data_IF_716555995502
#
_entry.id   IF_716555995502
#
_cell.length_a   1.000
_cell.length_b   1.000
_cell.length_c   1.000
_cell.angle_alpha   90.00
_cell.angle_beta   90.00
_cell.angle_gamma   90.00
#
_symmetry.space_group_name_H-M   'P 1'
#
loop_
_entity.id
_entity.type
_entity.pdbx_description
1 polymer ?
#
# COMPACT_ATOMS: atom_id res chain seq x y z
N UNK A 1 -21.52 14.14 14.79
CA UNK A 1 -22.05 12.54 15.37
C UNK A 1 -21.20 11.74 14.70
N UNK A 2 -21.26 11.42 12.74
CA UNK A 2 -20.52 10.12 12.42
C UNK A 2 -18.76 10.42 12.65
N UNK A 3 -18.05 11.57 13.22
CA UNK A 3 -16.64 11.63 13.25
C UNK A 3 -16.63 10.71 14.98
N UNK A 4 -17.35 11.38 15.35
CA UNK A 4 -16.91 10.86 17.08
C UNK A 4 -17.59 9.54 17.05
N UNK A 5 -18.51 9.36 16.40
CA UNK A 5 -18.71 7.42 16.13
C UNK A 5 -17.28 6.90 15.72
N UNK A 6 -17.05 7.44 14.37
CA UNK A 6 -15.57 6.88 13.45
C UNK A 6 -14.57 6.85 15.03
N UNK A 7 -14.26 7.34 15.50
CA UNK A 7 -13.53 7.34 16.70
C UNK A 7 -13.36 6.92 17.63
N UNK A 8 -14.39 5.94 17.63
CA UNK A 8 -14.58 5.09 18.80
C UNK A 8 -13.95 3.55 18.07
N UNK A 9 -13.51 2.64 18.50
CA UNK A 9 -13.15 1.19 18.09
C UNK A 9 -11.77 1.44 17.57
N UNK A 10 -11.17 -0.11 17.17
CA UNK A 10 -10.58 -0.42 16.37
C UNK A 10 -9.98 0.48 15.21
N UNK A 11 -8.78 0.50 14.52
CA UNK A 11 -8.13 1.19 13.41
C UNK A 11 -9.19 0.76 12.24
N UNK A 12 -9.51 -0.34 11.98
CA UNK A 12 -10.20 -1.37 11.00
C UNK A 12 -10.98 -2.48 11.66
N UNK A 13 -12.07 -2.24 11.07
CA UNK A 13 -13.47 -3.28 11.53
C UNK A 13 -13.42 -4.51 10.65
N UNK A 14 -13.62 -5.77 11.00
CA UNK A 14 -13.63 -6.83 10.40
C UNK A 14 -12.73 -6.73 8.87
N UNK A 15 -11.60 -6.61 9.38
CA UNK A 15 -10.21 -6.80 8.51
C UNK A 15 -10.29 -8.51 8.00
N UNK A 16 -10.74 -9.30 8.54
CA UNK A 16 -11.13 -10.86 8.20
C UNK A 16 -12.17 -11.21 7.41
N UNK A 17 -13.41 -10.18 7.38
CA UNK A 17 -14.13 -10.17 6.20
C UNK A 17 -13.42 -9.69 5.08
N UNK A 18 -13.01 -8.95 5.34
CA UNK A 18 -12.35 -7.68 4.09
C UNK A 18 -11.35 -8.73 3.22
N UNK A 19 -10.82 -9.42 3.56
CA UNK A 19 -9.72 -10.15 3.08
C UNK A 19 -10.39 -11.79 2.52
N UNK A 20 -11.48 -12.16 3.19
CA UNK A 20 -12.46 -13.15 2.54
C UNK A 20 -13.04 -12.81 1.03
N UNK A 21 -13.49 -11.62 1.22
CA UNK A 21 -14.37 -11.03 -0.31
C UNK A 21 -13.44 -10.62 -1.40
N UNK A 22 -12.20 -10.03 -0.86
CA UNK A 22 -11.74 -9.39 -1.94
C UNK A 22 -10.11 -10.22 -2.52
N UNK A 23 -9.65 -11.19 -1.73
CA UNK A 23 -8.15 -11.54 -1.64
C UNK A 23 -8.00 -12.91 -1.65
N UNK A 24 -9.50 -13.81 -1.52
CA UNK A 24 -9.65 -15.60 -1.29
C UNK A 24 -9.35 -15.90 -3.15
N UNK A 25 -9.37 -14.73 -4.34
CA UNK A 25 -9.62 -15.30 -5.37
C UNK A 25 -7.80 -16.03 -5.70
N UNK A 26 -7.15 -16.94 -6.13
CA UNK A 26 -6.03 -17.45 -6.74
C UNK A 26 -5.23 -16.47 -7.07
N UNK A 27 -4.16 -16.11 -6.53
CA UNK A 27 -3.14 -14.60 -7.13
C UNK A 27 -2.89 -14.97 -8.75
N UNK A 28 -3.39 -16.50 -9.59
CA UNK A 28 -3.50 -16.29 -10.73
C UNK A 28 -4.58 -15.74 -11.93
N UNK A 29 -5.17 -15.65 -10.59
CA UNK A 29 -6.32 -14.68 -11.28
C UNK A 29 -6.09 -13.50 -12.22
N UNK A 30 -5.46 -12.66 -11.11
CA UNK A 30 -4.83 -11.53 -11.34
C UNK A 30 -3.91 -11.60 -12.74
N UNK A 31 -2.94 -11.82 -12.90
CA UNK A 31 -2.34 -12.26 -13.79
C UNK A 31 -3.25 -12.21 -15.17
N UNK A 32 -4.44 -12.68 -15.23
CA UNK A 32 -5.53 -12.43 -16.34
C UNK A 32 -5.76 -11.28 -16.42
N UNK A 33 -6.12 -10.34 -15.41
CA UNK A 33 -7.26 -9.42 -15.38
C UNK A 33 -6.57 -8.21 -14.94
N UNK A 34 -5.46 -8.33 -14.47
CA UNK A 34 -4.64 -6.99 -14.16
C UNK A 34 -3.32 -6.53 -15.09
N UNK A 35 -2.63 -5.41 -15.35
CA UNK A 35 -1.39 -5.30 -15.66
C UNK A 35 0.24 -6.07 -15.26
N UNK A 36 1.05 -5.59 -15.31
CA UNK A 36 2.12 -6.38 -15.40
C UNK A 36 2.81 -6.13 -13.92
N UNK A 37 1.41 -5.08 -13.53
CA UNK A 37 2.49 -4.53 -12.36
C UNK A 37 1.21 -5.08 -10.82
N UNK A 38 0.38 -6.25 -11.82
CA UNK A 38 -0.51 -6.52 -10.69
C UNK A 38 -1.42 -5.39 -9.55
N UNK A 39 -1.62 -3.59 -10.34
CA UNK A 39 -2.17 -2.77 -9.52
C UNK A 39 -3.68 -2.75 -9.67
N UNK A 40 -4.07 -3.64 -8.11
CA UNK A 40 -5.36 -3.78 -7.92
C UNK A 40 -5.63 -2.41 -7.70
N UNK A 41 -5.52 -1.47 -7.81
CA UNK A 41 -5.87 0.00 -7.58
C UNK A 41 -6.28 0.51 -8.70
N UNK A 42 -7.14 1.51 -8.72
CA UNK A 42 -6.90 2.79 -9.75
C UNK A 42 -5.42 2.76 -10.86
N UNK A 43 -6.08 3.08 -12.07
CA UNK A 43 -4.36 3.23 -13.07
C UNK A 43 -4.76 4.65 -13.74
N UNK A 44 -3.67 5.27 -14.10
CA UNK A 44 -4.21 6.43 -14.97
C UNK A 44 -3.98 6.73 -16.47
N UNK A 45 -4.83 6.45 -16.99
CA UNK A 45 -5.12 6.44 -18.37
C UNK A 45 -4.86 7.38 -19.82
N UNK A 46 -4.28 8.53 -18.95
CA UNK A 46 -3.90 9.97 -19.38
C UNK A 46 -2.36 9.80 -20.49
N UNK A 47 -2.98 9.57 -21.27
CA UNK A 47 -2.05 9.54 -22.69
C UNK A 47 -1.52 7.88 -22.35
N UNK A 48 -1.90 6.61 -21.78
CA UNK A 48 -1.83 5.31 -21.74
C UNK A 48 -2.52 4.52 -22.97
N UNK A 49 -1.92 3.69 -23.88
CA UNK A 49 -2.46 2.68 -24.78
C UNK A 49 -2.84 1.65 -24.42
N UNK A 50 -2.29 0.92 -22.93
CA UNK A 50 -2.75 -0.13 -22.49
C UNK A 50 -2.51 -0.23 -21.14
N UNK A 51 -3.76 -1.08 -20.19
CA UNK A 51 -3.26 -0.92 -18.87
C UNK A 51 -1.81 -1.39 -18.45
N UNK A 52 -0.46 -2.07 -18.98
CA UNK A 52 0.28 -1.85 -18.29
C UNK A 52 1.19 -0.33 -18.36
N UNK A 53 0.62 0.86 -19.45
CA UNK A 53 1.06 1.72 -19.52
C UNK A 53 0.53 3.00 -18.71
N UNK A 54 -1.18 2.52 -17.81
CA UNK A 54 -1.75 3.55 -17.22
C UNK A 54 -1.35 2.85 -15.98
N UNK A 55 -1.07 1.59 -15.53
CA UNK A 55 -0.42 1.10 -14.61
C UNK A 55 0.95 1.58 -13.82
N UNK A 56 1.83 1.47 -14.84
CA UNK A 56 3.01 2.54 -14.41
C UNK A 56 3.01 3.63 -14.89
N UNK A 57 2.06 4.03 -15.52
CA UNK A 57 1.97 6.27 -15.38
C UNK A 57 1.28 5.95 -13.96
N UNK A 58 0.35 5.48 -13.41
CA UNK A 58 0.23 5.71 -11.82
C UNK A 58 1.06 6.03 -11.17
N UNK A 59 2.09 4.40 -10.74
CA UNK A 59 3.01 4.24 -10.18
C UNK A 59 4.15 5.30 -10.65
N UNK A 60 4.19 5.83 -11.32
CA UNK A 60 5.29 7.21 -11.54
C UNK A 60 4.51 8.52 -10.85
N UNK A 61 3.65 8.47 -10.87
CA UNK A 61 2.61 9.83 -10.52
C UNK A 61 2.88 9.37 -8.63
N UNK A 62 2.82 8.31 -8.24
CA UNK A 62 2.92 8.25 -7.11
C UNK A 62 4.17 8.66 -6.35
N UNK A 63 5.56 7.96 -7.17
CA UNK A 63 6.82 8.29 -7.12
C UNK A 63 6.77 9.73 -6.94
N UNK A 64 6.50 10.52 -7.83
CA UNK A 64 6.63 12.00 -8.15
C UNK A 64 5.98 12.63 -7.04
N UNK A 65 4.70 11.74 -6.58
CA UNK A 65 3.70 13.28 -5.06
C UNK A 65 4.56 12.40 -4.01
N UNK A 66 4.83 11.76 -3.86
CA UNK A 66 5.70 11.24 -2.08
C UNK A 66 6.92 11.81 -2.17
N UNK A 67 7.46 12.07 -2.96
CA UNK A 67 8.52 12.90 -3.29
C UNK A 67 9.80 11.61 -3.25
N UNK A 68 9.29 10.02 -3.76
CA UNK A 68 10.69 9.19 -3.40
C UNK A 68 11.75 9.37 -4.48
N UNK A 69 12.98 8.84 -3.07
CA UNK A 69 14.21 8.93 -3.34
C UNK A 69 15.13 7.87 -2.97
N UNK A 70 16.38 7.55 -3.98
CA UNK A 70 17.06 6.88 -3.60
C UNK A 70 17.63 6.83 -2.20
N UNK A 71 18.11 5.55 -1.69
CA UNK A 71 18.43 5.98 0.12
C UNK A 71 17.02 6.06 0.81
N UNK A 72 15.81 6.02 0.78
CA UNK A 72 14.97 6.25 1.29
C UNK A 72 14.69 5.33 2.17
N UNK A 73 14.30 5.21 3.52
CA UNK A 73 13.58 4.28 4.00
C UNK A 73 11.83 4.52 3.71
N UNK A 74 11.41 3.54 3.15
CA UNK A 74 9.96 3.31 2.88
C UNK A 74 8.69 2.25 3.48
N UNK A 75 7.66 2.90 3.89
CA UNK A 75 6.50 1.88 4.77
C UNK A 75 5.67 1.94 3.26
N UNK A 76 4.90 0.79 2.63
CA UNK A 76 3.83 0.37 1.99
C UNK A 76 2.81 0.07 2.62
N UNK A 77 1.98 0.76 3.11
CA UNK A 77 0.70 0.46 3.89
C UNK A 77 -0.64 0.08 3.65
N UNK A 78 -0.90 -1.45 3.76
CA UNK A 78 -1.63 -2.15 2.57
C UNK A 78 -1.25 -1.97 1.35
N UNK A 79 0.13 -3.04 1.37
CA UNK A 79 0.77 -3.09 0.05
C UNK A 79 -0.17 -3.74 -1.26
N UNK A 80 -1.16 -4.70 -0.71
CA UNK A 80 -1.97 -5.20 -1.99
C UNK A 80 -1.22 -6.49 -2.60
N UNK A 81 -0.55 -6.79 -3.90
CA UNK A 81 0.04 -7.43 -4.31
C UNK A 81 1.53 -6.91 -4.60
N UNK A 82 1.90 -5.69 -3.99
CA UNK A 82 3.00 -5.82 -4.01
C UNK A 82 3.21 -4.65 -5.27
N UNK A 83 2.17 -3.88 -6.39
CA UNK A 83 2.38 -3.15 -7.34
C UNK A 83 3.48 -1.87 -7.13
N UNK A 84 3.06 -1.21 -6.21
CA UNK A 84 3.97 -0.41 -6.01
C UNK A 84 5.21 -0.66 -5.02
N UNK A 85 5.41 -1.46 -4.16
CA UNK A 85 6.85 -2.27 -3.50
C UNK A 85 7.76 -2.77 -4.45
N UNK A 86 7.28 -3.57 -5.35
CA UNK A 86 8.25 -4.24 -6.06
C UNK A 86 8.64 -3.08 -7.26
N UNK A 87 7.74 -2.18 -7.85
CA UNK A 87 7.88 -1.14 -8.75
C UNK A 87 9.05 -0.29 -8.41
N UNK A 88 9.18 -0.16 -7.22
CA UNK A 88 9.84 1.00 -6.31
C UNK A 88 11.62 0.54 -5.83
N UNK A 89 11.19 -0.99 -5.40
CA UNK A 89 12.24 -1.47 -5.31
C UNK A 89 13.58 -1.76 -6.38
N UNK A 90 12.66 -2.27 -7.86
CA UNK A 90 13.72 -2.48 -8.96
C UNK A 90 14.20 -0.86 -9.48
N UNK A 91 13.49 0.24 -9.18
CA UNK A 91 13.98 1.43 -9.79
C UNK A 91 14.78 1.99 -8.71
N UNK A 92 14.80 1.81 -7.64
CA UNK A 92 15.78 2.54 -6.19
C UNK A 92 16.46 1.42 -5.64
N UNK A 93 17.54 1.16 -5.95
CA UNK A 93 18.52 -0.38 -5.42
C UNK A 93 18.64 -0.08 -4.38
N UNK A 94 19.09 1.25 -3.54
CA UNK A 94 19.43 1.50 -2.55
C UNK A 94 19.02 2.29 -1.40
N UNK A 95 17.26 2.34 -1.77
CA UNK A 95 16.14 2.67 -1.04
C UNK A 95 15.49 1.45 -0.32
N UNK A 96 15.24 1.22 1.08
CA UNK A 96 14.87 0.27 1.30
C UNK A 96 12.99 0.42 1.21
N UNK A 97 12.36 -1.03 1.54
CA UNK A 97 10.86 -0.77 1.39
C UNK A 97 10.25 -1.55 2.36
N UNK A 98 9.53 -1.40 3.39
CA UNK A 98 8.97 -2.78 4.21
C UNK A 98 7.39 -2.69 3.29
N UNK A 99 6.89 -3.51 3.25
CA UNK A 99 5.57 -3.78 2.52
C UNK A 99 5.05 -4.79 3.66
N UNK A 100 3.22 -3.83 4.33
CA UNK A 100 2.60 -4.81 5.06
C UNK A 100 1.35 -4.49 4.48
N UNK A 101 0.60 -6.06 4.36
CA UNK A 101 -0.24 -6.42 4.72
C UNK A 101 -0.83 -7.51 5.27
N UNK A 102 -2.26 -7.17 6.06
CA UNK A 102 -2.88 -8.67 6.71
C UNK A 102 -3.30 -9.72 5.95
N UNK A 103 -3.11 -10.09 4.43
CA UNK A 103 -2.95 -11.31 3.57
C UNK A 103 -1.89 -11.87 3.62
N UNK A 104 -1.61 -13.22 4.22
CA UNK A 104 -0.33 -14.10 3.87
C UNK A 104 0.22 -14.39 2.76
N UNK A 105 -1.30 -14.48 1.78
CA UNK A 105 -0.57 -14.92 0.22
C UNK A 105 -0.52 -13.91 -0.64
N UNK A 106 -0.81 -12.43 -0.52
CA UNK A 106 -0.07 -11.48 -0.81
C UNK A 106 1.51 -11.09 -0.13
N UNK A 107 2.04 -11.85 1.22
CA UNK A 107 3.15 -11.45 1.54
C UNK A 107 3.74 -12.49 0.75
N UNK A 108 3.84 -13.93 0.77
CA UNK A 108 3.71 -14.75 -0.04
C UNK A 108 4.53 -14.41 -1.42
N UNK A 109 3.45 -13.59 -1.78
CA UNK A 109 3.56 -13.57 -3.09
C UNK A 109 4.72 -12.59 -3.51
N UNK A 110 4.51 -11.02 -2.84
CA UNK A 110 5.56 -10.27 -2.72
C UNK A 110 7.16 -10.85 -2.38
N UNK A 111 7.42 -11.84 -1.78
CA UNK A 111 8.40 -12.34 -1.43
C UNK A 111 9.29 -13.15 -2.28
N UNK A 112 8.63 -14.06 -2.84
CA UNK A 112 8.38 -14.76 -3.91
C UNK A 112 8.78 -13.81 -5.53
N UNK A 113 8.18 -12.76 -5.62
CA UNK A 113 8.76 -12.17 -6.81
C UNK A 113 10.00 -11.29 -6.54
N UNK A 114 10.19 -11.01 -5.52
CA UNK A 114 11.24 -10.00 -4.98
C UNK A 114 12.56 -11.17 -5.33
N UNK A 115 12.50 -12.68 -4.67
CA UNK A 115 13.48 -12.97 -4.83
C UNK A 115 13.71 -13.51 -6.34
N UNK A 116 12.70 -13.56 -7.30
CA UNK A 116 12.39 -14.03 -9.03
C UNK A 116 13.43 -12.78 -9.76
N UNK A 117 13.26 -11.67 -9.19
CA UNK A 117 14.03 -10.37 -9.55
C UNK A 117 14.88 -10.15 -9.07
N UNK A 118 15.46 -10.82 -8.16
CA UNK A 118 17.07 -10.42 -7.37
C UNK A 118 16.98 -9.10 -6.47
N UNK A 119 15.74 -8.98 -5.85
CA UNK A 119 15.63 -7.61 -5.19
C UNK A 119 15.72 -8.21 -3.47
N UNK A 120 16.66 -7.29 -3.05
CA UNK A 120 17.11 -7.61 -1.75
C UNK A 120 16.84 -6.44 -0.89
N UNK A 121 16.20 -5.41 -0.94
CA UNK A 121 15.95 -4.14 -0.63
C UNK A 121 14.01 -3.71 -0.50
N UNK A 122 13.38 -4.88 -0.13
CA UNK A 122 12.08 -5.25 -0.02
C UNK A 122 11.90 -6.47 1.78
N UNK A 123 11.14 -5.81 2.23
CA UNK A 123 10.90 -6.57 3.35
C UNK A 123 9.18 -6.50 3.65
N UNK A 124 8.72 -8.06 3.50
CA UNK A 124 7.59 -8.20 3.49
C UNK A 124 6.70 -8.67 4.76
N UNK A 125 5.89 -7.52 5.73
CA UNK A 125 5.42 -8.18 6.69
C UNK A 125 3.69 -8.28 6.83
N UNK A 126 3.74 -9.61 7.40
CA UNK A 126 2.15 -10.00 7.34
C UNK A 126 1.52 -9.14 8.85
N UNK A 127 1.05 -8.02 8.90
CA UNK A 127 0.54 -7.19 9.86
C UNK A 127 -0.48 -6.72 9.70
N UNK A 128 -1.92 -7.01 10.87
CA UNK A 128 -2.56 -6.03 10.76
C UNK A 128 -2.39 -4.86 11.19
N UNK A 129 -3.33 -3.97 10.78
CA UNK A 129 -3.36 -1.99 10.63
C UNK A 129 -3.36 -1.96 12.44
N UNK A 130 -4.42 -2.87 12.95
CA UNK A 130 -4.73 -2.52 14.58
C UNK A 130 -3.58 -2.51 15.61
N UNK A 131 -2.67 -3.72 15.37
CA UNK A 131 -1.21 -3.59 15.73
C UNK A 131 -0.08 -2.67 14.78
N UNK A 132 -0.30 -2.58 14.22
CA UNK A 132 1.03 -1.49 13.68
C UNK A 132 1.56 -0.92 14.28
N UNK A 133 2.91 -1.80 15.05
CA UNK A 133 4.14 -1.51 15.76
C UNK A 133 5.46 -2.13 14.40
N UNK A 134 6.38 -1.09 14.32
CA UNK A 134 7.45 -1.69 13.59
C UNK A 134 8.79 -0.60 14.51
N UNK A 135 9.83 -1.36 14.42
CA UNK A 135 11.28 -0.24 15.47
C UNK A 135 11.84 0.50 14.84
N UNK A 136 11.29 0.22 13.28
CA UNK A 136 12.25 1.57 12.08
C UNK A 136 11.11 2.55 11.97
N UNK A 137 11.78 3.91 12.10
CA UNK A 137 11.17 4.70 11.19
C UNK A 137 11.50 5.30 9.78
N UNK A 138 10.71 6.25 9.39
CA UNK A 138 9.94 6.30 7.84
C UNK A 138 10.66 7.45 7.11
N UNK A 139 11.64 7.48 6.37
CA UNK A 139 11.45 8.96 5.34
C UNK A 139 9.71 9.27 4.50
N UNK A 140 8.86 7.85 4.11
CA UNK A 140 8.11 7.60 3.85
C UNK A 140 6.81 6.75 4.10
N UNK A 141 5.65 7.24 4.15
CA UNK A 141 4.60 6.24 4.44
C UNK A 141 3.88 6.49 3.06
N UNK A 142 3.36 5.35 2.79
CA UNK A 142 2.67 5.21 1.26
C UNK A 142 1.66 4.45 1.84
N UNK A 143 0.17 4.61 1.11
CA UNK A 143 -0.58 4.10 1.64
C UNK A 143 -1.80 4.36 0.20
N UNK A 144 -2.13 3.36 -0.42
CA UNK A 144 -2.70 3.57 -1.78
C UNK A 144 -4.10 2.92 -1.54
N UNK A 145 -5.19 3.32 -1.31
CA UNK A 145 -7.08 2.29 -1.78
C UNK A 145 -7.04 1.67 -0.46
N UNK A 146 -6.38 2.38 0.91
CA UNK A 146 -6.79 1.26 1.91
C UNK A 146 -7.48 1.93 3.11
N UNK A 147 -6.99 3.42 3.15
CA UNK A 147 -7.64 4.34 3.87
C UNK A 147 -9.28 4.40 3.93
N UNK A 148 -9.96 4.71 3.22
CA UNK A 148 -11.27 4.18 2.98
C UNK A 148 -11.68 3.20 3.83
N UNK A 149 -11.54 1.99 3.87
CA UNK A 149 -11.63 0.67 4.80
C UNK A 149 -11.17 0.89 6.40
N UNK A 150 -10.53 2.38 6.76
CA UNK A 150 -10.13 2.64 8.12
C UNK A 150 -11.65 3.27 8.58
N UNK A 151 -11.45 3.26 10.31
CA UNK A 151 -12.80 3.99 10.60
C UNK A 151 -11.94 5.30 11.90
N UNK A 152 -10.90 4.64 12.59
CA UNK A 152 -10.27 5.35 13.74
C UNK A 152 -9.13 6.09 13.38
N UNK A 153 -9.07 7.31 12.25
CA UNK A 153 -8.37 7.90 11.98
C UNK A 153 -7.23 8.51 12.63
N UNK A 154 -7.98 8.72 13.95
CA UNK A 154 -7.40 9.75 15.30
C UNK A 154 -5.90 8.13 15.72
N UNK A 155 -6.47 7.26 15.46
CA UNK A 155 -5.02 5.83 16.11
C UNK A 155 -4.43 5.01 14.71
N UNK A 156 -4.70 6.03 13.80
CA UNK A 156 -3.77 5.47 12.68
C UNK A 156 -2.85 6.39 12.44
N UNK A 157 -2.97 7.87 12.45
CA UNK A 157 -2.38 9.07 12.14
C UNK A 157 -1.83 8.82 13.45
N UNK A 158 -1.94 8.73 14.75
CA UNK A 158 -1.03 8.51 15.83
C UNK A 158 0.24 7.80 15.62
N UNK A 159 -0.29 6.25 14.88
CA UNK A 159 0.76 5.45 15.11
C UNK A 159 1.94 5.78 13.66
N UNK A 160 1.22 6.22 12.75
CA UNK A 160 1.96 6.74 11.59
C UNK A 160 3.01 8.24 11.99
N UNK A 161 2.40 8.68 13.17
CA UNK A 161 3.11 9.77 13.12
C UNK A 161 4.56 9.78 14.11
N UNK A 162 4.23 8.11 14.66
CA UNK A 162 5.55 7.87 15.50
C UNK A 162 6.35 6.75 14.07
N UNK A 163 5.85 6.46 13.54
CA UNK A 163 6.88 6.25 12.61
C UNK A 163 7.56 6.98 11.73
N UNK A 164 7.23 8.00 11.65
CA UNK A 164 8.12 8.68 10.64
C UNK A 164 9.24 9.60 10.96
N UNK A 165 10.09 9.84 10.56
CA UNK A 165 11.10 10.51 11.03
C UNK A 165 11.08 11.95 11.12
N UNK A 166 11.88 13.04 11.59
CA UNK A 166 11.38 14.06 11.89
C UNK A 166 10.85 14.63 10.88
N UNK A 167 11.49 14.53 9.51
CA UNK A 167 11.39 15.21 7.98
C UNK A 167 10.48 14.55 7.02
N UNK A 168 10.08 13.11 7.55
CA UNK A 168 9.12 12.15 6.77
C UNK A 168 7.96 12.68 6.76
N UNK A 169 7.19 12.27 5.31
CA UNK A 169 5.87 12.56 4.78
C UNK A 169 4.92 11.23 4.68
N UNK A 170 4.18 11.53 4.99
CA UNK A 170 2.90 10.82 4.67
C UNK A 170 1.99 11.10 3.14
N UNK A 171 2.41 9.70 2.69
CA UNK A 171 1.08 9.90 0.98
C UNK A 171 0.35 9.16 1.53
N UNK A 172 -0.97 9.35 1.08
CA UNK A 172 -2.34 8.52 0.74
C UNK A 172 -3.24 8.84 -0.47
N UNK A 173 -3.71 8.26 -1.20
CA UNK A 173 -4.31 7.94 -2.37
C UNK A 173 -5.50 7.19 -1.64
N UNK A 174 -6.84 7.50 -2.02
CA UNK A 174 -7.82 7.19 -1.90
C UNK A 174 -9.00 7.21 -2.81
N UNK A 175 -9.97 6.60 -2.89
CA UNK A 175 -11.43 6.97 -3.39
C UNK A 175 -12.39 7.53 -2.92
N UNK A 176 -13.29 7.88 -3.25
CA UNK A 176 -14.56 8.67 -2.34
C UNK A 176 -15.35 8.82 -3.04
N UNK A 177 -17.03 8.65 -2.77
CA UNK A 177 -17.84 9.46 -2.89
C UNK A 177 -18.17 10.81 -3.28
N UNK A 178 -18.56 11.61 -4.50
CA UNK A 178 -18.51 12.91 -4.22
C UNK A 178 -19.99 13.77 -3.60
N UNK A 179 -20.61 12.64 -3.15
CA UNK A 179 -22.36 13.28 -2.56
C UNK A 179 -21.99 12.33 -1.47
N UNK A 180 -22.23 11.06 -1.73
CA UNK A 180 -22.59 10.00 -0.30
C UNK A 180 -21.57 9.24 0.10
N UNK A 181 -21.01 8.69 1.14
CA UNK A 181 -20.51 7.80 2.15
C UNK A 181 -21.54 6.53 1.62
N UNK A 182 -20.71 5.30 1.46
CA UNK A 182 -21.43 4.00 2.12
C UNK A 182 -20.56 3.05 3.20
#
# INVERSE_FOLDING_TARGET
>A
MIITELSKGAVAEKTHDANEQHYEVPPEFFNYVLGKNLKYSCALFDNANSLDDAEESMLKLYIDRADIKNGHEVLDLGCGWGSFSLYVAERFPNLNITSVSNSNDQITYIQSEADKRGLSNINALKMDVNNLQLDQKFDRIISIEMFEHLRNYKLIFNSIYHLLKSDGRLFIHIFCHKKLTY
#
